data_IF_988633590764
#
_entry.id   IF_988633590764
#
_cell.length_a   1.000
_cell.length_b   1.000
_cell.length_c   1.000
_cell.angle_alpha   90.00
_cell.angle_beta   90.00
_cell.angle_gamma   90.00
#
_symmetry.space_group_name_H-M   'P 1'
#
loop_
_entity.id
_entity.type
_entity.pdbx_description
1 polymer ?
#
# COMPACT_ATOMS: atom_id res chain seq x y z
N UNK A 1 10.94 20.18 10.79
CA UNK A 1 10.68 19.03 11.37
C UNK A 1 9.79 18.75 9.40
N UNK A 2 9.51 17.66 8.78
CA UNK A 2 8.49 17.40 7.82
C UNK A 2 7.57 17.79 8.78
N UNK A 3 6.29 17.81 7.63
CA UNK A 3 5.11 18.66 8.21
C UNK A 3 4.18 17.26 8.11
N UNK A 4 3.24 17.11 9.29
CA UNK A 4 1.86 16.24 9.27
C UNK A 4 1.18 16.13 8.63
N UNK A 5 0.27 15.31 8.64
CA UNK A 5 -0.93 15.25 7.50
C UNK A 5 -1.73 16.21 8.25
N UNK A 6 -2.31 16.53 9.06
CA UNK A 6 -3.27 17.53 9.66
C UNK A 6 -2.63 19.12 9.15
N UNK A 7 -1.32 19.28 9.13
CA UNK A 7 -0.86 20.39 8.46
C UNK A 7 -0.77 20.52 6.56
N UNK A 8 -0.41 19.76 6.24
CA UNK A 8 -0.84 19.43 4.52
C UNK A 8 -2.16 19.58 4.27
N UNK A 9 -3.26 18.87 4.88
CA UNK A 9 -4.98 19.13 5.07
C UNK A 9 -4.79 20.68 4.93
N UNK A 10 -4.14 21.13 5.84
CA UNK A 10 -4.41 22.63 6.01
C UNK A 10 -4.35 23.69 4.29
N UNK A 11 -3.19 23.75 3.96
CA UNK A 11 -2.77 24.09 2.49
C UNK A 11 -3.35 23.53 1.05
N UNK A 12 -3.84 22.20 1.39
CA UNK A 12 -4.34 22.04 0.12
C UNK A 12 -4.83 20.21 0.29
N UNK A 13 -4.92 20.34 -1.10
CA UNK A 13 -5.19 18.37 -1.53
C UNK A 13 -4.14 17.73 -0.83
N UNK A 14 -4.19 16.42 -0.59
CA UNK A 14 -2.96 15.37 -0.18
C UNK A 14 -3.45 13.77 -1.34
N UNK A 15 -2.32 13.79 -2.03
CA UNK A 15 -2.29 12.88 -2.96
C UNK A 15 -2.09 11.99 -2.22
N UNK A 16 -3.44 11.03 -2.11
CA UNK A 16 -2.98 9.48 -1.62
C UNK A 16 -2.47 8.46 -2.69
N UNK A 17 -2.22 6.84 -2.44
CA UNK A 17 -1.56 6.26 -3.47
C UNK A 17 -2.81 5.12 -4.11
N UNK A 18 -2.53 4.14 -4.66
CA UNK A 18 -3.69 3.67 -5.77
C UNK A 18 -3.38 2.24 -5.06
N UNK A 19 -4.42 1.63 -5.60
CA UNK A 19 -4.71 -0.20 -5.73
C UNK A 19 -3.88 -1.08 -5.48
N UNK A 20 -3.27 -0.99 -4.51
CA UNK A 20 -2.00 -2.19 -4.43
C UNK A 20 -2.15 -3.74 -4.87
N UNK A 21 -3.85 -4.28 -4.58
CA UNK A 21 -4.20 -5.40 -4.13
C UNK A 21 -4.29 -5.42 -6.03
N UNK A 22 -4.91 -5.27 -6.49
CA UNK A 22 -5.35 -4.68 -8.14
C UNK A 22 -3.99 -5.04 -8.65
N UNK A 23 -3.02 -3.96 -8.29
CA UNK A 23 -1.69 -3.48 -9.42
C UNK A 23 -0.70 -5.04 -8.72
N UNK A 24 -1.16 -5.87 -7.65
CA UNK A 24 0.31 -7.03 -7.39
C UNK A 24 -0.89 -7.79 -8.35
N UNK A 25 -2.50 -8.35 -8.37
CA UNK A 25 -2.92 -9.37 -8.72
C UNK A 25 -2.32 -9.44 -10.35
N UNK A 26 -2.55 -7.90 -11.31
CA UNK A 26 -2.31 -7.90 -12.52
C UNK A 26 -0.46 -8.02 -12.89
N UNK A 27 0.52 -8.23 -11.78
CA UNK A 27 1.57 -8.16 -12.09
C UNK A 27 1.78 -10.54 -11.44
N UNK A 28 0.68 -10.60 -10.87
CA UNK A 28 0.91 -12.05 -10.77
C UNK A 28 1.38 -12.19 -9.84
N UNK A 29 1.51 -11.47 -8.00
CA UNK A 29 1.84 -11.45 -6.73
C UNK A 29 1.04 -12.13 -6.17
N UNK A 30 -0.23 -11.35 -5.94
CA UNK A 30 -1.38 -12.09 -5.25
C UNK A 30 -2.62 -12.31 -5.99
N UNK A 31 -3.23 -13.07 -5.41
CA UNK A 31 -4.65 -12.98 -5.71
C UNK A 31 -5.78 -12.75 -4.66
N UNK A 32 -6.88 -12.04 -5.54
CA UNK A 32 -7.24 -11.48 -4.40
C UNK A 32 -8.36 -12.61 -3.63
N UNK A 33 -8.55 -12.27 -2.20
CA UNK A 33 -8.55 -13.30 -1.29
C UNK A 33 -8.06 -13.13 0.51
N UNK A 34 -7.95 -13.72 1.01
CA UNK A 34 -7.54 -13.69 2.65
C UNK A 34 -6.41 -13.74 2.52
N UNK A 35 -5.31 -14.12 1.33
CA UNK A 35 -4.56 -14.47 1.90
C UNK A 35 -3.30 -13.20 0.99
N UNK A 36 -4.13 -12.14 1.06
CA UNK A 36 -3.76 -11.25 0.26
C UNK A 36 -2.62 -10.26 1.12
N UNK A 37 -2.18 -10.05 2.19
CA UNK A 37 -1.13 -9.43 3.11
C UNK A 37 0.03 -10.53 2.97
N UNK A 38 -0.08 -12.10 2.41
CA UNK A 38 1.19 -12.81 2.79
C UNK A 38 2.44 -12.63 1.58
N UNK A 39 2.32 -11.92 0.49
CA UNK A 39 3.14 -11.29 -0.32
C UNK A 39 4.13 -10.03 0.38
N UNK A 40 3.74 -9.75 1.43
CA UNK A 40 4.69 -8.62 2.53
C UNK A 40 5.93 -9.98 2.91
N UNK A 41 5.67 -11.06 3.31
CA UNK A 41 6.36 -12.15 3.77
C UNK A 41 6.73 -12.72 2.52
N UNK A 42 6.39 -13.16 1.86
CA UNK A 42 6.80 -14.32 0.25
C UNK A 42 7.61 -13.49 -0.45
N UNK A 43 6.76 -12.33 -0.96
CA UNK A 43 7.81 -11.32 -2.13
C UNK A 43 8.15 -9.77 -1.96
N UNK A 44 8.59 -9.61 -0.52
CA UNK A 44 8.42 -8.16 0.22
C UNK A 44 9.02 -7.31 -0.73
N UNK A 45 9.89 -7.33 -1.82
CA UNK A 45 10.52 -6.65 -2.99
C UNK A 45 9.67 -6.02 -4.16
N UNK A 46 8.52 -7.29 -4.41
CA UNK A 46 6.91 -6.64 -5.37
C UNK A 46 6.60 -5.37 -4.36
N UNK A 47 6.27 -5.65 -3.41
CA UNK A 47 5.32 -4.93 -2.39
C UNK A 47 5.97 -3.40 -2.88
N UNK A 48 7.49 -3.66 -1.96
CA UNK A 48 8.40 -2.32 -2.01
C UNK A 48 8.36 -1.92 -3.47
N UNK A 49 8.41 -2.20 -4.37
CA UNK A 49 8.66 -1.77 -5.73
C UNK A 49 7.21 -0.80 -5.71
N UNK A 50 6.21 -1.40 -5.68
CA UNK A 50 4.91 -0.82 -5.84
C UNK A 50 4.74 0.17 -4.98
N UNK A 51 5.05 0.29 -3.83
CA UNK A 51 4.97 1.52 -2.92
C UNK A 51 6.35 2.54 -3.37
N UNK A 52 7.36 2.13 -4.40
CA UNK A 52 8.13 3.33 -4.79
C UNK A 52 7.49 3.81 -6.10
N UNK A 53 6.35 3.17 -6.78
CA UNK A 53 6.07 3.34 -8.09
C UNK A 53 4.71 4.28 -7.87
N UNK A 54 4.14 4.50 -6.41
CA UNK A 54 3.11 5.11 -6.30
C UNK A 54 3.78 6.39 -5.86
N UNK A 55 5.09 6.59 -5.04
CA UNK A 55 5.06 7.78 -4.70
C UNK A 55 6.23 8.19 -5.83
N UNK A 56 7.15 7.80 -7.09
CA UNK A 56 7.19 8.31 -7.86
C UNK A 56 6.16 9.03 -8.82
N UNK A 57 5.11 8.61 -8.59
CA UNK A 57 4.10 8.77 -9.34
C UNK A 57 3.34 10.44 -8.32
N UNK A 58 3.38 10.55 -7.23
CA UNK A 58 3.46 11.68 -6.79
C UNK A 58 2.37 11.07 -5.03
N UNK A 59 2.54 10.07 -5.27
CA UNK A 59 1.88 10.29 -4.15
C UNK A 59 2.39 10.40 -2.49
N UNK A 60 1.74 10.93 -1.63
CA UNK A 60 2.56 11.51 -0.75
C UNK A 60 2.23 11.21 0.67
N UNK A 61 1.35 9.72 0.84
CA UNK A 61 0.78 9.30 1.66
C UNK A 61 0.80 7.44 0.86
N UNK A 62 1.51 6.74 1.59
CA UNK A 62 1.53 5.58 1.25
C UNK A 62 0.56 4.44 2.64
N UNK A 63 -0.31 3.63 2.19
CA UNK A 63 -0.95 2.70 2.59
C UNK A 63 -0.18 1.44 2.71
N UNK A 64 -0.35 0.81 4.13
CA UNK A 64 0.82 0.03 4.39
C UNK A 64 -0.42 -1.48 3.64
N UNK A 65 -0.06 -2.43 3.35
CA UNK A 65 -0.62 -3.76 2.29
C UNK A 65 -0.82 -4.76 3.66
N UNK A 66 -2.59 -4.15 4.67
CA UNK A 66 -2.41 -4.80 5.61
C UNK A 66 -3.53 -5.25 5.56
N UNK A 67 -4.26 -5.52 4.97
CA UNK A 67 -6.08 -5.36 4.00
C UNK A 67 -5.89 -7.42 4.77
N UNK A 68 -6.92 -7.13 5.91
CA UNK A 68 -6.79 -8.94 6.04
C UNK A 68 -5.83 -9.33 6.94
N UNK A 69 -5.10 -8.10 7.56
CA UNK A 69 -3.42 -9.29 8.66
C UNK A 69 -3.84 -8.87 9.80
N UNK A 70 -5.11 -9.38 10.16
CA UNK A 70 -5.63 -9.31 11.74
C UNK A 70 -5.79 -10.65 11.93
N UNK A 71 -5.40 -10.93 13.25
CA UNK A 71 -5.67 -12.51 13.79
C UNK A 71 -6.59 -13.44 13.61
N UNK A 72 -7.63 -13.12 13.63
CA UNK A 72 -8.86 -13.55 13.50
C UNK A 72 -9.17 -13.90 11.89
N UNK A 73 -8.03 -13.09 11.11
CA UNK A 73 -8.01 -13.03 9.38
C UNK A 73 -6.95 -14.28 9.17
N UNK A 74 -6.12 -14.03 9.90
CA UNK A 74 -4.81 -15.26 9.57
C UNK A 74 -4.94 -16.31 10.58
N UNK A 75 -5.65 -16.90 11.08
CA UNK A 75 -6.14 -18.08 11.50
C UNK A 75 -5.94 -19.41 11.03
#
# INVERSE_FOLDING_TARGET
MKKGILEKLKEGPVLGDGGYLLELEKRGWVRAGPFTPEVALTNPEALRQLHSEFRAAGAEVLQALTFYASRDKLA
#
